data_IF_413396595895
#
_entry.id   IF_413396595895
#
_cell.length_a   1.000
_cell.length_b   1.000
_cell.length_c   1.000
_cell.angle_alpha   90.00
_cell.angle_beta   90.00
_cell.angle_gamma   90.00
#
_symmetry.space_group_name_H-M   'P 1'
#
loop_
_entity.id
_entity.type
_entity.pdbx_description
1 polymer ?
#
# COMPACT_ATOMS: atom_id res chain seq x y z
N UNK A 1 -9.68 12.31 -8.21
CA UNK A 1 -8.30 12.12 -8.38
C UNK A 1 -7.86 11.54 -9.42
N UNK A 2 -6.86 11.90 -10.32
CA UNK A 2 -5.89 11.54 -11.02
C UNK A 2 -5.19 10.29 -10.90
N UNK A 3 -4.12 9.18 -11.10
CA UNK A 3 -3.08 8.64 -11.00
C UNK A 3 -1.86 9.39 -10.23
N UNK A 4 -2.14 10.72 -11.29
CA UNK A 4 -0.69 11.21 -10.74
C UNK A 4 -1.07 11.84 -9.44
N UNK A 5 -2.37 12.49 -8.92
CA UNK A 5 -2.57 12.68 -7.90
C UNK A 5 -2.50 12.19 -6.66
N UNK A 6 -3.13 10.66 -6.65
CA UNK A 6 -3.08 9.87 -6.20
C UNK A 6 -1.29 9.21 -5.66
N UNK A 7 -0.75 8.79 -6.85
CA UNK A 7 0.57 8.62 -6.07
C UNK A 7 1.70 9.68 -5.66
N UNK A 8 1.83 11.17 -6.21
CA UNK A 8 1.78 12.10 -5.09
C UNK A 8 1.33 12.24 -4.03
N UNK A 9 0.54 12.04 -3.48
CA UNK A 9 0.01 11.91 -2.05
C UNK A 9 0.30 10.60 -0.99
N UNK A 10 -0.19 9.54 -1.66
CA UNK A 10 0.62 8.41 -1.27
C UNK A 10 2.30 8.05 -1.13
N UNK A 11 3.07 8.89 -1.92
CA UNK A 11 4.53 9.18 -1.62
C UNK A 11 4.56 9.81 -0.89
N UNK A 12 3.86 10.93 -0.46
CA UNK A 12 3.98 11.98 0.71
C UNK A 12 3.94 11.71 1.62
N UNK A 13 2.67 10.55 1.94
CA UNK A 13 2.63 9.94 3.31
C UNK A 13 3.83 9.16 3.69
N UNK A 14 4.11 8.63 2.47
CA UNK A 14 5.31 7.82 2.92
C UNK A 14 6.84 8.31 2.99
N UNK A 15 7.01 9.28 2.22
CA UNK A 15 8.16 10.32 2.98
C UNK A 15 7.98 10.73 4.21
N UNK A 16 6.92 10.83 5.12
CA UNK A 16 6.72 11.71 5.94
C UNK A 16 6.61 10.43 7.12
N UNK A 17 6.93 8.81 6.69
CA UNK A 17 7.17 8.06 7.68
C UNK A 17 5.31 7.30 7.97
N UNK A 18 3.99 8.02 7.55
CA UNK A 18 2.54 7.76 7.76
C UNK A 18 2.45 6.83 6.63
N UNK A 19 2.93 5.63 6.88
CA UNK A 19 2.95 4.62 6.06
C UNK A 19 1.56 3.69 6.11
N UNK A 20 0.98 3.40 7.73
CA UNK A 20 -0.67 3.70 8.06
C UNK A 20 -1.46 3.90 7.43
N UNK A 21 -1.42 5.85 7.18
CA UNK A 21 -2.58 6.60 6.75
C UNK A 21 -2.51 6.16 5.21
N UNK A 22 -1.25 5.93 4.83
CA UNK A 22 -1.12 5.49 3.35
C UNK A 22 -1.82 4.39 3.17
N UNK A 23 -1.53 2.91 3.88
CA UNK A 23 -2.09 1.99 3.61
C UNK A 23 -4.25 2.04 3.95
N UNK A 24 -4.17 2.60 4.99
CA UNK A 24 -5.49 2.91 4.78
C UNK A 24 -6.16 3.56 3.80
N UNK A 25 -5.70 4.65 3.56
CA UNK A 25 -6.26 5.68 2.39
C UNK A 25 -6.51 5.08 1.20
N UNK A 26 -5.26 4.24 1.15
CA UNK A 26 -5.03 3.98 -0.49
C UNK A 26 -5.56 2.33 -0.89
N UNK A 27 -5.19 1.45 -0.04
CA UNK A 27 -5.31 -0.34 -0.29
C UNK A 27 -6.54 -0.42 -0.40
N UNK A 28 -7.26 -1.02 -1.52
CA UNK A 28 -8.15 -1.47 -1.50
C UNK A 28 -8.59 -2.83 -0.76
N UNK A 29 -9.97 -3.12 -0.64
CA UNK A 29 -9.93 -3.85 0.60
C UNK A 29 -9.13 -5.44 0.07
N UNK A 30 -9.54 -5.52 -1.34
CA UNK A 30 -9.10 -7.08 -1.39
C UNK A 30 -7.58 -7.37 -2.18
N UNK A 31 -6.80 -5.80 -1.54
CA UNK A 31 -5.16 -5.75 -1.99
C UNK A 31 -4.27 -6.76 -1.78
N UNK A 32 -3.87 -7.06 -2.76
CA UNK A 32 -2.50 -8.35 -2.74
C UNK A 32 -1.40 -7.79 -2.87
N UNK A 33 -0.30 -8.13 -1.65
CA UNK A 33 0.79 -8.20 -1.74
C UNK A 33 1.77 -9.10 -1.83
N UNK A 34 3.13 -8.78 -2.67
CA UNK A 34 3.54 -9.84 -3.34
C UNK A 34 4.98 -9.68 -3.09
N UNK A 35 5.61 -10.75 -2.34
CA UNK A 35 7.22 -10.37 -1.86
C UNK A 35 7.98 -11.11 -2.71
N UNK A 36 8.99 -10.74 -2.96
CA UNK A 36 10.35 -11.13 -4.11
C UNK A 36 11.06 -12.58 -3.55
N UNK A 37 11.03 -12.76 -2.67
CA UNK A 37 11.33 -13.77 -1.48
C UNK A 37 10.06 -14.87 -1.40
N UNK A 38 10.74 -16.06 -1.17
CA UNK A 38 9.32 -17.00 -0.40
C UNK A 38 9.47 -17.05 1.12
N UNK A 39 8.63 -17.47 1.15
CA UNK A 39 8.04 -17.39 2.65
C UNK A 39 6.97 -17.64 3.31
N UNK A 40 6.36 -17.61 4.60
CA UNK A 40 5.14 -17.50 4.96
C UNK A 40 3.92 -16.38 4.69
N UNK A 41 4.93 -15.57 4.28
CA UNK A 41 4.27 -14.01 4.00
C UNK A 41 4.37 -13.91 2.69
N UNK A 42 4.95 -14.68 1.67
CA UNK A 42 5.01 -13.92 0.36
C UNK A 42 4.32 -13.72 -0.69
N UNK A 43 2.68 -13.83 0.01
CA UNK A 43 1.38 -13.20 -0.51
C UNK A 43 0.35 -13.13 0.69
N UNK A 44 0.06 -12.08 0.79
CA UNK A 44 -0.53 -11.91 1.29
C UNK A 44 -2.21 -10.97 0.45
N UNK A 45 -3.19 -11.44 1.05
CA UNK A 45 -4.07 -10.99 0.62
C UNK A 45 -5.47 -10.21 1.38
N UNK A 46 -6.05 -9.23 1.16
CA UNK A 46 -6.93 -8.55 2.03
C UNK A 46 -6.26 -6.85 2.94
N UNK A 47 -6.96 -6.40 3.19
CA UNK A 47 -6.45 -5.17 3.89
C UNK A 47 -6.41 -5.34 5.35
N UNK A 48 -6.86 -5.87 5.87
CA UNK A 48 -6.39 -6.50 7.46
C UNK A 48 -5.97 -7.78 7.64
#
# INVERSE_FOLDING_TARGET
MTTAEIAKDFTELLKQGDSHSAAAKYNADDIVSYEAMEGPMAVCNGKE
#
